data_IF_430328934179
#
_entry.id   IF_430328934179
#
_cell.length_a   1.000
_cell.length_b   1.000
_cell.length_c   1.000
_cell.angle_alpha   90.00
_cell.angle_beta   90.00
_cell.angle_gamma   90.00
#
_symmetry.space_group_name_H-M   'P 1'
#
loop_
_entity.id
_entity.type
_entity.pdbx_description
1 polymer ?
#
# COMPACT_ATOMS: atom_id res chain seq x y z
N UNK A 1 16.31 -10.95 5.12
CA UNK A 1 16.65 -11.75 4.40
C UNK A 1 16.68 -12.29 3.01
N UNK A 2 17.61 -12.87 2.29
CA UNK A 2 17.71 -12.31 1.08
C UNK A 2 16.72 -13.97 0.58
N UNK A 3 16.21 -12.87 -0.18
CA UNK A 3 14.98 -14.30 -0.75
C UNK A 3 15.95 -14.99 -1.65
N UNK A 4 16.15 -16.55 -1.48
CA UNK A 4 17.25 -17.02 -2.40
C UNK A 4 15.96 -17.49 -3.67
N UNK A 5 16.53 -16.95 -4.38
CA UNK A 5 15.77 -16.59 -5.73
C UNK A 5 16.13 -18.48 -6.05
N UNK A 6 14.16 -18.61 -6.19
CA UNK A 6 14.10 -19.69 -6.71
C UNK A 6 14.45 -19.60 -8.43
N UNK A 7 15.58 -21.18 -8.66
CA UNK A 7 16.16 -21.24 -9.88
C UNK A 7 14.80 -21.77 -10.42
N UNK A 8 14.27 -21.34 -11.14
CA UNK A 8 13.28 -21.67 -12.57
C UNK A 8 14.17 -22.78 -13.00
N UNK A 9 15.32 -23.26 -12.94
CA UNK A 9 15.58 -24.13 -14.20
C UNK A 9 15.59 -25.99 -13.46
N UNK A 10 15.93 -25.43 -12.21
CA UNK A 10 15.54 -26.66 -11.06
C UNK A 10 13.69 -27.29 -11.40
N UNK A 11 13.01 -26.59 -11.24
CA UNK A 11 11.58 -26.58 -11.37
C UNK A 11 11.21 -26.84 -12.60
N UNK A 12 11.39 -26.36 -13.96
CA UNK A 12 11.53 -26.94 -15.04
C UNK A 12 11.76 -28.54 -14.97
N UNK A 13 13.22 -28.77 -14.70
CA UNK A 13 13.42 -29.95 -14.59
C UNK A 13 12.66 -30.94 -13.69
N UNK A 14 12.11 -30.52 -12.41
CA UNK A 14 11.47 -31.59 -11.55
C UNK A 14 9.73 -31.64 -12.62
N UNK A 15 9.35 -30.64 -13.02
CA UNK A 15 8.36 -31.13 -14.09
C UNK A 15 8.47 -32.09 -14.98
N UNK A 16 9.77 -31.80 -15.53
CA UNK A 16 10.49 -33.03 -16.93
C UNK A 16 10.07 -34.44 -16.05
N UNK A 17 11.18 -34.88 -15.34
CA UNK A 17 10.97 -35.87 -14.36
C UNK A 17 9.87 -36.47 -14.28
N UNK A 18 8.68 -35.56 -13.64
CA UNK A 18 7.56 -35.57 -13.48
C UNK A 18 6.54 -35.76 -14.80
N UNK A 19 7.01 -35.73 -15.59
CA UNK A 19 6.26 -35.83 -16.76
C UNK A 19 6.68 -37.48 -17.24
N UNK A 20 7.58 -37.40 -17.08
CA UNK A 20 8.70 -38.70 -17.81
C UNK A 20 8.36 -40.10 -16.94
N UNK A 21 7.56 -40.06 -16.24
CA UNK A 21 7.45 -40.67 -15.30
C UNK A 21 8.61 -41.62 -14.41
N UNK A 22 9.43 -40.58 -14.47
CA UNK A 22 10.92 -41.14 -13.86
C UNK A 22 10.75 -40.66 -11.77
N UNK A 23 9.94 -41.30 -11.41
CA UNK A 23 10.20 -41.13 -10.04
C UNK A 23 10.90 -41.29 -9.28
N UNK A 24 11.78 -42.45 -9.46
CA UNK A 24 13.02 -43.03 -8.99
C UNK A 24 14.08 -41.16 -8.83
N UNK A 25 14.18 -40.13 -9.79
CA UNK A 25 14.84 -39.72 -10.13
C UNK A 25 14.31 -38.55 -9.48
N UNK A 26 13.02 -38.41 -8.60
CA UNK A 26 12.80 -37.18 -7.78
C UNK A 26 13.41 -37.38 -6.38
N UNK A 27 14.25 -36.40 -6.29
CA UNK A 27 14.41 -35.92 -4.79
C UNK A 27 12.89 -34.96 -4.22
N UNK A 28 12.40 -35.40 -3.54
CA UNK A 28 11.48 -35.48 -2.70
C UNK A 28 11.82 -34.13 -1.63
N UNK A 29 12.90 -34.60 -1.00
CA UNK A 29 13.04 -33.21 0.00
C UNK A 29 13.57 -32.09 -0.98
N UNK A 30 13.94 -32.15 -1.89
CA UNK A 30 14.40 -30.73 -2.69
C UNK A 30 13.03 -30.48 -3.26
N UNK A 31 12.13 -31.25 -3.22
CA UNK A 31 10.66 -31.16 -4.35
C UNK A 31 10.12 -30.05 -2.94
N UNK A 32 10.07 -31.03 -1.86
CA UNK A 32 9.62 -29.85 -0.71
C UNK A 32 10.15 -28.94 -0.50
N UNK A 33 11.07 -28.77 -0.37
CA UNK A 33 11.87 -27.93 -0.37
C UNK A 33 11.53 -26.36 -0.79
N UNK A 34 11.60 -26.77 -2.14
CA UNK A 34 10.97 -25.95 -2.92
C UNK A 34 9.47 -25.06 -3.14
N UNK A 35 9.09 -26.48 -2.82
CA UNK A 35 7.17 -26.35 -2.57
C UNK A 35 7.43 -25.54 -1.01
N UNK A 36 7.94 -25.47 -0.38
CA UNK A 36 7.98 -24.52 1.41
C UNK A 36 8.77 -22.85 0.63
N UNK A 37 9.22 -22.78 -0.42
CA UNK A 37 9.84 -21.44 -0.52
C UNK A 37 8.96 -20.89 -1.64
N UNK A 38 8.08 -21.53 -2.30
CA UNK A 38 7.33 -20.68 -3.42
C UNK A 38 6.08 -20.45 -2.15
N UNK A 39 5.64 -20.91 -0.90
CA UNK A 39 4.52 -21.31 -0.39
C UNK A 39 5.01 -19.53 0.26
N UNK A 40 6.40 -19.68 1.03
CA UNK A 40 6.58 -18.53 1.76
C UNK A 40 6.38 -17.05 0.76
N UNK A 41 6.97 -17.62 -0.29
CA UNK A 41 7.05 -16.40 -1.16
C UNK A 41 5.59 -15.73 -1.65
N UNK A 42 4.70 -16.53 -1.93
CA UNK A 42 3.40 -16.69 -2.24
C UNK A 42 2.89 -15.55 -1.05
N UNK A 43 2.67 -16.06 0.51
CA UNK A 43 2.41 -15.48 1.43
C UNK A 43 3.15 -14.25 1.57
N UNK A 44 4.36 -13.78 1.58
CA UNK A 44 4.76 -12.59 1.41
C UNK A 44 4.38 -11.78 0.50
N UNK A 45 4.47 -11.86 -0.64
CA UNK A 45 3.34 -11.34 -1.86
C UNK A 45 2.14 -10.92 -1.27
N UNK A 46 1.43 -11.97 -1.11
CA UNK A 46 0.00 -11.39 -0.63
C UNK A 46 -0.32 -10.70 0.82
N UNK A 47 1.00 -10.31 1.56
CA UNK A 47 0.75 -9.74 2.67
C UNK A 47 1.52 -7.95 1.67
N UNK A 48 2.34 -8.29 1.32
CA UNK A 48 2.38 -6.67 0.19
C UNK A 48 1.33 -6.29 -0.49
N UNK A 49 0.62 -7.14 -1.38
CA UNK A 49 -0.60 -6.45 -1.58
C UNK A 49 -1.84 -6.05 -0.82
N UNK A 50 -2.10 -7.13 -0.06
CA UNK A 50 -2.84 -6.08 1.07
C UNK A 50 -2.33 -4.67 1.84
N UNK A 51 -0.88 -4.80 1.71
CA UNK A 51 -0.40 -3.69 2.70
C UNK A 51 -0.43 -2.21 1.58
N UNK A 52 -0.29 -2.97 0.41
CA UNK A 52 -0.77 -1.56 -0.46
C UNK A 52 -1.82 -1.24 -1.11
N UNK A 53 -2.94 -2.23 -1.05
CA UNK A 53 -3.87 -1.95 -0.63
C UNK A 53 -4.88 -0.85 0.61
N UNK A 54 -4.08 -1.46 1.80
CA UNK A 54 -4.35 -0.68 2.91
C UNK A 54 -3.73 1.17 2.84
N UNK A 55 -2.29 1.28 2.33
CA UNK A 55 -1.92 2.45 1.47
C UNK A 55 -2.67 3.20 0.58
N UNK A 56 -3.53 2.55 -0.25
CA UNK A 56 -3.83 3.15 -1.43
C UNK A 56 -5.42 3.56 -0.69
N UNK A 57 -5.82 3.01 0.00
CA UNK A 57 -7.49 3.47 0.95
C UNK A 57 -7.02 4.75 2.00
N UNK A 58 -6.03 4.75 2.34
CA UNK A 58 -5.32 5.67 3.13
C UNK A 58 -5.24 6.78 2.46
N UNK A 59 -4.62 7.08 1.26
CA UNK A 59 -4.56 8.31 0.23
C UNK A 59 -5.31 8.89 -0.12
N UNK A 60 -6.45 7.69 -0.57
CA UNK A 60 -7.99 8.12 -0.96
C UNK A 60 -8.44 9.37 0.13
N UNK A 61 -8.65 8.25 1.13
CA UNK A 61 -9.09 8.99 2.30
C UNK A 61 -8.70 10.05 2.58
N UNK A 62 -7.42 10.44 2.49
CA UNK A 62 -6.72 11.83 2.54
C UNK A 62 -6.87 13.12 1.45
N UNK A 63 -7.02 12.52 0.33
CA UNK A 63 -7.41 13.10 -0.90
C UNK A 63 -8.82 13.78 -0.96
N UNK A 64 -10.04 13.07 -0.37
CA UNK A 64 -11.43 13.29 -0.16
C UNK A 64 -11.42 14.02 0.70
N UNK A 65 -10.33 14.27 1.57
CA UNK A 65 -10.73 15.38 2.51
C UNK A 65 -10.04 16.44 2.08
N UNK A 66 -9.07 16.21 1.57
CA UNK A 66 -8.41 17.81 0.89
C UNK A 66 -9.12 18.41 0.09
N UNK A 67 -10.06 17.67 -0.92
CA UNK A 67 -11.01 17.69 -2.14
C UNK A 67 -12.00 18.67 -1.36
N UNK A 68 -12.85 17.84 -0.47
CA UNK A 68 -14.03 18.79 0.25
C UNK A 68 -13.81 19.79 1.13
N UNK A 69 -12.29 19.89 1.60
CA UNK A 69 -12.54 21.25 2.09
C UNK A 69 -11.78 22.54 1.08
N UNK A 70 -11.45 21.62 0.23
CA UNK A 70 -11.28 22.72 -1.27
C UNK A 70 -12.56 23.36 -1.97
N UNK A 71 -13.54 22.19 -1.79
CA UNK A 71 -14.89 22.87 -2.42
C UNK A 71 -15.68 23.47 -1.61
N UNK A 72 -15.39 23.62 -0.05
CA UNK A 72 -15.83 24.30 0.70
C UNK A 72 -15.60 26.24 0.92
N UNK A 73 -14.39 26.01 0.16
CA UNK A 73 -13.81 27.04 0.09
C UNK A 73 -13.59 27.90 -1.70
N UNK A 74 -13.71 26.83 -2.39
CA UNK A 74 -14.20 27.45 -3.77
C UNK A 74 -15.01 26.11 -4.45
N UNK A 75 -16.09 26.31 -5.06
CA UNK A 75 -16.90 25.43 -6.04
C UNK A 75 -15.96 25.40 -7.46
N UNK A 76 -15.81 24.38 -7.97
CA UNK A 76 -14.71 23.99 -8.85
C UNK A 76 -15.11 22.69 -9.46
N UNK A 77 -15.75 22.45 -10.38
CA UNK A 77 -16.56 20.84 -11.23
C UNK A 77 -15.59 20.25 -11.49
N UNK A 78 -13.98 20.01 -11.80
CA UNK A 78 -13.49 19.38 -11.64
C UNK A 78 -13.37 18.57 -10.22
N UNK A 79 -12.81 19.19 -9.50
CA UNK A 79 -12.71 19.00 -7.97
C UNK A 79 -14.30 17.86 -7.43
N UNK A 80 -15.38 18.75 -8.17
CA UNK A 80 -16.21 18.02 -7.31
C UNK A 80 -16.43 16.64 -8.27
N UNK A 81 -16.21 16.28 -9.13
CA UNK A 81 -16.35 14.82 -10.54
C UNK A 81 -14.37 14.18 -9.84
N UNK A 82 -13.71 14.81 -9.32
CA UNK A 82 -12.72 13.66 -8.61
C UNK A 82 -13.40 13.83 -7.77
N UNK A 83 -13.98 14.07 -6.41
CA UNK A 83 -14.74 13.82 -5.49
C UNK A 83 -15.62 12.40 -5.36
N UNK A 84 -16.27 12.98 -6.63
CA UNK A 84 -17.51 11.80 -6.60
C UNK A 84 -16.38 10.52 -7.09
N UNK A 85 -16.25 10.64 -8.27
CA UNK A 85 -14.77 9.35 -8.74
C UNK A 85 -13.55 8.50 -7.26
N UNK A 86 -13.43 9.41 -6.64
CA UNK A 86 -12.90 9.01 -5.33
C UNK A 86 -14.05 8.47 -4.36
N UNK A 87 -14.80 8.58 -4.50
CA UNK A 87 -15.95 8.38 -3.63
C UNK A 87 -16.56 6.92 -3.84
N UNK A 88 -16.56 6.93 -5.27
CA UNK A 88 -16.79 5.32 -5.70
C UNK A 88 -15.53 3.89 -5.54
N UNK A 89 -15.93 2.90 -5.95
CA UNK A 89 -14.71 1.49 -5.25
C UNK A 89 -13.32 2.19 -6.11
N UNK A 90 -12.13 1.80 -5.55
CA UNK A 90 -11.05 2.24 -5.90
C UNK A 90 -10.19 1.06 -6.35
N UNK A 91 -10.75 -0.01 -6.87
CA UNK A 91 -10.21 -0.73 -7.49
C UNK A 91 -9.91 -0.39 -8.77
N UNK A 92 -10.51 0.63 -9.81
CA UNK A 92 -9.98 1.25 -10.82
C UNK A 92 -8.43 2.14 -10.61
N UNK A 93 -8.29 2.35 -9.30
CA UNK A 93 -7.34 3.55 -9.31
C UNK A 93 -5.90 2.71 -9.24
N UNK A 94 -4.85 3.20 -9.89
CA UNK A 94 -4.10 2.66 -9.66
C UNK A 94 -3.12 3.56 -8.49
N UNK A 95 -1.63 2.72 -7.73
CA UNK A 95 -1.22 4.03 -7.57
C UNK A 95 -0.22 5.28 -7.29
N UNK A 96 0.23 4.98 -8.93
CA UNK A 96 0.59 6.02 -9.34
C UNK A 96 -0.17 6.83 -9.80
N UNK A 97 -1.71 6.92 -10.35
CA UNK A 97 -2.78 7.85 -10.10
C UNK A 97 -2.85 8.56 -9.27
N UNK A 98 -3.18 7.59 -7.84
CA UNK A 98 -3.06 8.00 -6.32
C UNK A 98 -2.39 9.12 -5.80
N UNK A 99 -1.21 9.09 -6.68
CA UNK A 99 0.13 9.98 -5.79
C UNK A 99 -0.21 10.86 -6.49
N UNK A 100 -0.15 10.89 -8.29
CA UNK A 100 -0.39 12.16 -8.93
C UNK A 100 -1.64 13.16 -8.44
N UNK A 101 -3.42 12.60 -8.19
CA UNK A 101 -4.13 13.46 -7.20
C UNK A 101 -3.47 13.98 -6.85
N UNK A 102 -2.88 13.12 -5.26
CA UNK A 102 -2.43 13.52 -4.13
C UNK A 102 -1.96 14.97 -4.30
N UNK A 103 -0.49 14.93 -5.03
CA UNK A 103 0.04 16.62 -5.34
C UNK A 103 -0.55 17.54 -5.93
N UNK A 104 -1.36 17.41 -6.74
CA UNK A 104 -2.71 18.54 -7.06
C UNK A 104 -3.48 18.89 -5.86
N UNK A 105 -4.11 17.89 -5.01
CA UNK A 105 -5.12 18.14 -4.13
C UNK A 105 -4.12 18.73 -3.35
N UNK A 106 -3.20 18.11 -2.73
CA UNK A 106 -2.60 18.90 -1.70
C UNK A 106 -2.05 20.20 -2.17
N UNK A 107 -1.49 20.73 -2.97
CA UNK A 107 -1.27 21.92 -3.49
C UNK A 107 -1.93 22.98 -3.81
N UNK A 108 -3.12 22.99 -3.91
CA UNK A 108 -4.67 23.96 -3.85
C UNK A 108 -4.94 23.71 -2.26
N UNK A 109 -5.17 22.51 -1.60
CA UNK A 109 -5.13 23.22 -0.49
C UNK A 109 -4.10 23.94 0.67
N UNK A 110 -2.83 23.49 0.27
CA UNK A 110 -1.98 24.68 0.84
C UNK A 110 -2.02 25.96 0.35
N UNK A 111 -2.63 26.28 -0.90
CA UNK A 111 -2.91 27.58 -1.25
C UNK A 111 -4.25 28.02 -0.82
N UNK A 112 -5.09 27.42 -0.21
CA UNK A 112 -6.17 27.27 0.51
C UNK A 112 -6.22 27.32 2.27
N UNK A 113 -5.33 27.36 2.30
CA UNK A 113 -5.23 26.49 4.29
C UNK A 113 -3.29 26.69 4.63
N UNK A 114 -2.90 27.63 4.25
CA UNK A 114 -1.48 28.29 4.12
C UNK A 114 -1.22 27.75 5.38
N UNK A 115 -2.30 27.73 6.62
CA UNK A 115 -1.90 27.53 7.90
C UNK A 115 -1.74 26.26 8.43
N UNK A 116 -2.45 25.25 7.87
CA UNK A 116 -2.49 23.89 8.06
C UNK A 116 -1.10 23.33 7.91
N UNK A 117 -0.23 23.83 7.52
CA UNK A 117 1.07 23.34 7.30
C UNK A 117 2.19 23.98 8.18
N UNK A 118 1.94 24.85 8.34
CA UNK A 118 2.97 25.56 9.45
C UNK A 118 3.15 24.13 10.78
N UNK A 119 2.26 23.42 11.04
CA UNK A 119 2.40 22.74 12.12
C UNK A 119 2.74 21.30 11.64
N UNK A 120 3.38 21.21 10.50
CA UNK A 120 3.62 19.86 10.17
C UNK A 120 5.26 19.90 10.23
N UNK A 121 6.13 21.15 10.08
CA UNK A 121 7.21 21.34 10.54
C UNK A 121 7.70 20.79 11.80
N UNK A 122 6.91 20.79 12.63
CA UNK A 122 7.06 20.35 14.29
C UNK A 122 6.98 18.67 13.59
N UNK A 123 7.89 18.20 14.22
CA UNK A 123 7.86 16.36 14.40
C UNK A 123 6.61 16.14 14.96
N UNK A 124 6.08 15.47 14.44
CA UNK A 124 4.91 14.69 15.64
C UNK A 124 5.72 14.24 16.99
N UNK A 125 4.93 14.54 18.47
CA UNK A 125 5.37 13.73 19.15
C UNK A 125 5.03 12.61 19.87
N UNK A 126 4.29 12.05 18.24
CA UNK A 126 4.24 10.31 18.87
C UNK A 126 5.46 9.42 18.87
N UNK A 127 6.27 9.78 19.24
CA UNK A 127 7.96 9.02 19.49
C UNK A 127 8.40 9.67 20.44
N UNK A 128 7.39 10.96 20.96
CA UNK A 128 8.38 11.30 22.14
C UNK A 128 6.93 11.25 23.49
N UNK A 129 6.94 10.72 24.19
CA UNK A 129 5.63 11.09 25.53
C UNK A 129 4.63 10.15 25.05
N UNK A 130 4.38 8.87 25.50
CA UNK A 130 3.65 8.14 26.65
C UNK A 130 3.63 8.69 28.04
N UNK A 131 2.62 10.13 28.05
CA UNK A 131 2.43 11.05 29.11
C UNK A 131 1.07 10.53 30.07
N UNK A 132 1.08 10.17 30.98
CA UNK A 132 0.06 9.84 32.10
C UNK A 132 -1.27 10.82 31.90
N UNK A 133 -2.25 10.07 31.92
CA UNK A 133 -3.74 11.06 31.68
C UNK A 133 -4.11 11.28 33.20
N UNK A 134 -2.84 11.37 34.01
CA UNK A 134 -3.52 11.33 35.42
C UNK A 134 -3.31 12.66 35.92
N UNK A 135 -2.73 13.74 35.28
CA UNK A 135 -2.71 15.10 36.23
C UNK A 135 -3.81 16.17 36.03
N UNK A 136 -4.96 15.58 35.66
CA UNK A 136 -6.21 16.23 34.97
C UNK A 136 -7.53 16.01 35.59
N UNK A 137 -7.50 15.51 37.12
CA UNK A 137 -8.31 15.83 37.62
C UNK A 137 -8.71 17.30 38.57
N UNK A 138 -9.30 17.64 38.34
CA UNK A 138 -9.84 19.16 39.54
C UNK A 138 -11.40 18.34 40.32
#
# INVERSE_FOLDING_TARGET
MVGDKIDMNIIDLLCQNLADESIEKIDFDELINILGAVRENIDQEQKTVRELEYLKEEYRNRIIGMVKANLACRENERDTELAVRLSDDISGISAEELVGIYGRAAARFRANFPASFRYLAIPSPHTANQKNWNEHKI
#
